data_IF_981620449720
#
_entry.id   IF_981620449720
#
_cell.length_a   1.000
_cell.length_b   1.000
_cell.length_c   1.000
_cell.angle_alpha   90.00
_cell.angle_beta   90.00
_cell.angle_gamma   90.00
#
_symmetry.space_group_name_H-M   'P 1'
#
loop_
_entity.id
_entity.type
_entity.pdbx_description
1 polymer ?
#
# COMPACT_ATOMS: atom_id res chain seq x y z
N UNK A 1 0.18 7.91 6.56
CA UNK A 1 1.12 9.27 6.41
C UNK A 1 2.71 8.94 5.94
N UNK A 2 3.23 9.45 4.71
CA UNK A 2 4.09 8.95 3.91
C UNK A 2 5.25 10.35 3.71
N UNK A 3 5.13 10.98 5.07
CA UNK A 3 6.13 11.37 5.39
C UNK A 3 7.63 11.04 5.25
N UNK A 4 8.71 11.62 5.23
CA UNK A 4 10.35 11.21 5.00
C UNK A 4 10.35 10.63 6.87
N UNK A 5 9.76 9.45 7.44
CA UNK A 5 9.46 9.68 8.93
C UNK A 5 10.38 7.95 8.43
N UNK A 6 10.80 7.46 9.79
CA UNK A 6 11.09 6.58 9.62
C UNK A 6 9.87 5.58 9.14
N UNK A 7 10.39 3.71 8.81
CA UNK A 7 9.30 3.33 9.12
C UNK A 7 9.47 2.22 10.39
N UNK A 8 8.01 1.60 10.55
CA UNK A 8 7.68 1.12 11.94
C UNK A 8 8.39 -0.15 11.48
N UNK A 9 8.08 -0.73 10.38
CA UNK A 9 9.05 -1.87 9.60
C UNK A 9 10.55 -1.88 9.53
N UNK A 10 11.29 -0.96 9.57
CA UNK A 10 12.81 -0.89 9.58
C UNK A 10 12.79 0.70 9.50
N UNK A 11 13.38 0.73 10.72
CA UNK A 11 13.86 2.43 11.19
C UNK A 11 14.87 2.93 10.14
N UNK A 12 15.30 2.30 9.65
CA UNK A 12 16.30 2.84 8.61
C UNK A 12 16.59 3.42 7.24
N UNK A 13 14.90 3.12 6.99
CA UNK A 13 14.38 2.95 5.96
C UNK A 13 13.04 3.93 5.61
N UNK A 14 13.13 5.39 5.04
CA UNK A 14 11.62 6.57 5.05
C UNK A 14 10.53 5.42 4.44
N UNK A 15 9.24 5.75 5.70
CA UNK A 15 7.74 5.01 5.52
C UNK A 15 7.50 5.37 3.78
N UNK A 16 7.60 6.29 3.28
CA UNK A 16 7.16 6.27 1.47
C UNK A 16 7.59 4.75 1.02
N UNK A 17 9.14 4.57 0.65
CA UNK A 17 9.83 3.75 0.61
C UNK A 17 8.75 2.52 0.83
N UNK A 18 8.93 1.96 2.10
CA UNK A 18 8.35 0.49 2.49
C UNK A 18 7.15 0.70 1.91
N UNK A 19 5.94 1.66 2.18
CA UNK A 19 4.68 1.80 1.28
C UNK A 19 4.25 1.22 -0.40
N UNK A 20 5.41 1.67 -1.08
CA UNK A 20 5.67 1.91 -2.20
C UNK A 20 5.40 0.15 -2.84
N UNK A 21 6.79 -0.76 -2.12
CA UNK A 21 7.11 -1.89 -2.01
C UNK A 21 6.40 -3.11 -1.63
N UNK A 22 5.76 -2.66 0.02
CA UNK A 22 5.22 -3.56 0.52
C UNK A 22 3.91 -3.57 0.83
N UNK A 23 2.74 -4.52 0.71
CA UNK A 23 1.63 -4.52 1.25
C UNK A 23 1.71 -4.26 2.58
N UNK A 24 0.66 -3.38 2.89
CA UNK A 24 -0.09 -2.75 4.59
C UNK A 24 -1.66 -3.09 4.24
N UNK A 25 -2.28 -2.73 5.68
CA UNK A 25 -3.77 -2.44 5.96
C UNK A 25 -3.97 -0.92 5.63
N UNK A 26 -5.23 -1.09 5.12
CA UNK A 26 -5.93 0.48 4.66
C UNK A 26 -6.02 0.86 6.15
N UNK A 27 -5.41 2.15 5.89
CA UNK A 27 -5.72 3.35 7.25
C UNK A 27 -6.85 3.96 6.61
N UNK A 28 -7.97 4.27 7.85
CA UNK A 28 -8.59 5.19 8.16
C UNK A 28 -8.51 6.62 9.66
N UNK A 29 -9.60 7.33 9.75
CA UNK A 29 -9.33 7.61 11.01
C UNK A 29 -10.71 7.65 11.22
N UNK A 30 -10.86 6.88 12.84
CA UNK A 30 -11.38 6.19 14.27
C UNK A 30 -12.24 7.09 14.21
N UNK A 31 -13.38 6.90 15.13
CA UNK A 31 -14.18 8.21 15.61
C UNK A 31 -13.63 9.17 16.29
N UNK A 32 -12.52 8.69 17.19
CA UNK A 32 -11.71 10.08 17.77
C UNK A 32 -10.76 11.04 17.01
N UNK A 33 -10.88 10.69 15.45
CA UNK A 33 -10.04 11.36 14.59
C UNK A 33 -8.37 11.13 14.44
N UNK A 34 -8.84 10.01 15.06
CA UNK A 34 -6.53 9.43 15.07
C UNK A 34 -6.38 8.25 13.72
N UNK A 35 -5.44 8.24 13.19
CA UNK A 35 -5.44 7.37 12.29
C UNK A 35 -5.25 5.92 12.80
N UNK A 36 -5.64 5.17 12.40
CA UNK A 36 -6.22 3.78 12.80
C UNK A 36 -6.16 2.43 11.53
N UNK A 37 -6.18 1.40 11.92
CA UNK A 37 -5.83 0.25 10.66
C UNK A 37 -7.55 0.11 10.31
N UNK A 38 -8.28 0.12 9.10
CA UNK A 38 -9.34 -0.65 8.86
C UNK A 38 -9.54 -2.03 9.63
N UNK A 39 -10.60 -2.15 10.06
CA UNK A 39 -11.22 -3.67 10.29
C UNK A 39 -12.77 -3.39 10.32
N UNK A 40 -12.98 -5.11 9.83
CA UNK A 40 -14.60 -5.26 9.95
C UNK A 40 -14.35 -6.85 10.81
N UNK A 41 -15.45 -6.82 11.81
CA UNK A 41 -16.01 -7.86 12.50
C UNK A 41 -17.03 -8.77 11.89
N UNK A 42 -16.66 -9.50 11.35
CA UNK A 42 -17.35 -10.93 10.69
C UNK A 42 -17.81 -11.67 11.50
N UNK A 43 -19.26 -11.85 11.47
CA UNK A 43 -19.81 -13.55 12.14
C UNK A 43 -20.00 -14.74 11.07
N UNK A 44 -19.77 -15.60 11.59
CA UNK A 44 -19.84 -16.86 10.78
C UNK A 44 -20.37 -18.04 11.84
N UNK A 45 -21.16 -18.77 11.47
CA UNK A 45 -21.76 -19.96 11.85
C UNK A 45 -20.48 -21.49 12.05
N UNK A 46 -19.98 -21.72 13.06
CA UNK A 46 -19.08 -22.77 12.79
C UNK A 46 -20.08 -24.13 12.35
N UNK A 47 -19.11 -24.92 11.84
CA UNK A 47 -19.65 -26.50 11.90
C UNK A 47 -20.50 -26.95 12.87
N UNK A 48 -20.48 -26.52 14.13
CA UNK A 48 -21.34 -27.02 15.42
C UNK A 48 -22.55 -25.77 15.87
N UNK A 49 -22.42 -25.26 15.14
CA UNK A 49 -23.67 -24.19 14.94
C UNK A 49 -23.73 -22.94 16.51
N UNK A 50 -22.45 -22.86 16.39
CA UNK A 50 -22.07 -21.52 17.12
C UNK A 50 -21.66 -20.91 16.39
N UNK A 51 -22.10 -19.40 16.83
CA UNK A 51 -21.88 -17.79 16.10
C UNK A 51 -20.15 -17.46 16.41
N UNK A 52 -19.23 -17.40 15.44
CA UNK A 52 -17.96 -16.84 15.22
C UNK A 52 -17.73 -15.69 14.84
N UNK A 53 -16.84 -14.52 15.50
CA UNK A 53 -16.61 -12.98 15.44
C UNK A 53 -15.18 -13.37 14.78
N UNK A 54 -15.03 -13.43 14.02
CA UNK A 54 -13.31 -12.63 13.04
C UNK A 54 -13.03 -11.44 13.01
N UNK A 55 -12.01 -10.44 13.44
CA UNK A 55 -11.44 -9.62 12.67
C UNK A 55 -10.36 -9.46 11.13
N UNK A 56 -11.22 -9.23 10.12
CA UNK A 56 -10.94 -9.12 8.70
C UNK A 56 -10.45 -7.72 8.63
N UNK A 57 -8.88 -7.59 8.04
CA UNK A 57 -8.17 -6.47 7.52
C UNK A 57 -8.29 -5.97 6.03
N UNK A 58 -8.47 -5.41 6.00
CA UNK A 58 -8.76 -5.00 4.59
C UNK A 58 -7.43 -4.38 3.89
N UNK A 59 -6.58 -5.46 3.36
CA UNK A 59 -5.13 -5.32 2.53
C UNK A 59 -5.10 -4.25 1.30
N UNK A 60 -4.04 -3.51 1.27
CA UNK A 60 -3.62 -2.09 0.43
C UNK A 60 -2.66 -2.81 -0.30
N UNK A 61 -1.98 -3.36 -1.34
CA UNK A 61 -1.34 -3.92 -2.19
C UNK A 61 -0.18 -3.18 -2.66
N UNK A 62 1.09 -3.75 -2.18
CA UNK A 62 1.92 -2.89 -2.75
C UNK A 62 2.10 -2.44 -4.39
N UNK A 63 2.59 -1.28 -4.47
CA UNK A 63 2.24 -0.69 -6.02
C UNK A 63 3.77 -0.72 -6.97
N UNK A 64 4.82 -1.14 -6.28
CA UNK A 64 5.97 -1.84 -7.25
C UNK A 64 6.23 -3.12 -6.49
N UNK A 65 7.12 -3.87 -7.16
CA UNK A 65 7.44 -5.07 -6.71
C UNK A 65 9.08 -4.84 -7.37
N UNK A 66 10.15 -5.39 -6.08
CA UNK A 66 11.57 -5.20 -6.12
C UNK A 66 11.52 -6.44 -7.22
N UNK A 67 12.80 -6.35 -7.52
CA UNK A 67 13.42 -7.27 -8.46
C UNK A 67 11.64 -7.58 -10.09
N UNK A 68 10.90 -7.10 -9.94
CA UNK A 68 9.86 -7.11 -11.01
C UNK A 68 9.54 -5.51 -11.80
N UNK A 69 10.29 -5.18 -12.68
CA UNK A 69 9.41 -4.03 -13.19
C UNK A 69 8.03 -4.49 -13.95
N UNK A 70 8.04 -5.29 -14.71
CA UNK A 70 6.86 -5.75 -15.20
C UNK A 70 5.85 -6.57 -14.31
N UNK A 71 6.01 -6.15 -12.61
CA UNK A 71 5.15 -6.99 -11.97
C UNK A 71 4.67 -5.44 -11.38
N UNK A 72 5.67 -4.04 -11.58
CA UNK A 72 4.62 -2.97 -11.09
C UNK A 72 3.97 -1.94 -11.96
N UNK A 73 3.13 -2.74 -13.30
CA UNK A 73 2.65 -1.64 -13.84
C UNK A 73 0.84 -0.70 -13.11
N UNK A 74 0.91 -1.08 -11.85
CA UNK A 74 0.04 -0.45 -11.14
C UNK A 74 0.76 0.97 -10.71
N UNK A 75 2.02 0.97 -11.11
CA UNK A 75 2.49 2.25 -10.50
C UNK A 75 2.75 3.04 -11.99
N UNK A 76 3.78 2.22 -13.11
CA UNK A 76 3.78 2.85 -14.44
C UNK A 76 2.47 3.03 -15.24
N UNK A 77 1.25 2.91 -15.22
CA UNK A 77 -0.01 3.01 -15.31
C UNK A 77 -0.20 4.03 -15.00
N UNK A 78 -0.19 4.64 -13.78
CA UNK A 78 0.18 6.27 -13.41
C UNK A 78 0.37 7.35 -14.19
N UNK A 79 1.94 6.98 -14.98
CA UNK A 79 2.37 8.20 -15.55
C UNK A 79 2.09 7.81 -17.16
N UNK A 80 1.78 6.63 -17.73
CA UNK A 80 1.34 6.18 -18.82
C UNK A 80 0.15 6.26 -19.44
N UNK A 81 -0.81 7.17 -18.83
CA UNK A 81 -1.92 7.47 -19.44
C UNK A 81 -2.98 6.56 -18.83
N UNK A 82 -2.71 5.32 -18.03
CA UNK A 82 -3.54 4.33 -17.31
C UNK A 82 -4.38 5.03 -16.06
N UNK A 83 -5.14 3.73 -15.68
CA UNK A 83 -5.75 3.82 -14.36
C UNK A 83 -4.78 4.13 -12.86
N UNK A 84 -4.65 5.47 -12.43
CA UNK A 84 -4.20 5.77 -11.16
C UNK A 84 -4.85 5.55 -10.17
N UNK A 85 -4.37 5.01 -8.97
CA UNK A 85 -4.43 5.01 -7.77
C UNK A 85 -5.40 3.64 -7.32
N UNK A 86 -5.79 3.47 -6.07
CA UNK A 86 -6.83 2.84 -5.98
C UNK A 86 -7.99 2.66 -6.08
N UNK A 87 -8.73 1.35 -6.45
CA UNK A 87 -10.42 1.17 -6.35
C UNK A 87 -10.99 1.38 -5.28
N UNK A 88 -12.34 1.43 -5.11
CA UNK A 88 -12.98 2.03 -4.16
C UNK A 88 -13.23 0.51 -3.09
N UNK A 89 -13.12 0.85 -1.56
CA UNK A 89 -13.40 -0.51 -0.79
C UNK A 89 -14.62 -1.18 -1.44
N UNK A 90 -14.12 -2.58 -1.15
CA UNK A 90 -15.66 -3.78 -1.30
C UNK A 90 -16.30 -3.24 -0.36
N UNK A 91 -17.94 -3.22 -0.28
CA UNK A 91 -18.66 -3.03 0.68
C UNK A 91 -19.11 -3.51 1.73
N UNK A 92 -19.00 -3.53 2.97
CA UNK A 92 -19.39 -4.12 3.91
C UNK A 92 -20.27 -5.22 3.85
N UNK A 93 -19.91 -6.79 3.75
CA UNK A 93 -20.72 -7.68 3.57
C UNK A 93 -21.23 -7.86 4.78
N UNK A 94 -22.87 -8.13 4.82
CA UNK A 94 -23.91 -7.94 5.76
C UNK A 94 -24.07 -8.66 6.99
N UNK A 95 -22.57 -10.12 6.73
CA UNK A 95 -22.22 -10.59 8.25
C UNK A 95 -21.13 -9.91 9.13
N UNK A 96 -20.87 -8.47 8.18
CA UNK A 96 -19.85 -7.51 9.26
C UNK A 96 -20.15 -5.88 9.94
N UNK A 97 -19.62 -5.84 10.48
CA UNK A 97 -19.72 -4.43 11.56
C UNK A 97 -18.17 -4.03 10.84
N UNK A 98 -18.14 -2.22 11.09
CA UNK A 98 -17.24 -2.14 10.77
C UNK A 98 -17.06 -0.32 12.08
N UNK A 99 -16.46 -0.07 12.48
CA UNK A 99 -16.03 0.63 13.09
C UNK A 99 -16.68 2.37 12.53
N UNK A 100 -16.55 3.22 13.73
CA UNK A 100 -17.32 4.54 13.33
C UNK A 100 -16.43 5.63 12.68
N UNK A 101 -15.48 5.01 11.71
CA UNK A 101 -14.21 6.06 11.12
C UNK A 101 -15.06 6.45 9.63
N UNK A 102 -14.23 7.45 9.56
CA UNK A 102 -14.37 7.98 8.19
C UNK A 102 -13.38 6.93 7.21
N UNK A 103 -13.88 6.63 6.08
CA UNK A 103 -13.47 5.66 4.95
C UNK A 103 -13.13 6.27 4.45
N UNK A 104 -11.33 6.90 3.55
CA UNK A 104 -11.08 7.71 3.00
C UNK A 104 -11.62 7.05 1.25
N UNK A 105 -12.40 8.25 0.34
CA UNK A 105 -12.57 7.83 -0.59
C UNK A 105 -11.56 6.86 -1.84
N UNK A 106 -11.92 6.30 -2.90
CA UNK A 106 -11.06 5.75 -4.07
C UNK A 106 -10.26 6.77 -4.14
N UNK A 107 -9.20 6.63 -4.56
CA UNK A 107 -7.94 7.69 -5.41
C UNK A 107 -8.17 7.60 -6.80
N UNK A 108 -9.00 6.23 -7.31
CA UNK A 108 -8.86 5.84 -8.84
C UNK A 108 -8.95 7.33 -9.75
N UNK A 109 -7.83 7.99 -10.30
CA UNK A 109 -8.24 9.06 -11.61
C UNK A 109 -8.27 10.24 -10.70
N UNK A 110 -8.35 10.84 -9.46
CA UNK A 110 -8.11 11.71 -8.83
C UNK A 110 -7.22 12.66 -9.09
N UNK A 111 -6.12 11.92 -9.15
CA UNK A 111 -4.83 12.72 -9.70
C UNK A 111 -4.03 12.05 -10.81
N UNK A 112 -4.22 13.18 -11.66
CA UNK A 112 -2.71 13.11 -12.70
C UNK A 112 -1.68 12.83 -12.48
N UNK A 113 -1.42 11.27 -12.98
CA UNK A 113 0.55 11.59 -13.03
C UNK A 113 1.37 11.60 -13.99
N UNK A 114 0.26 12.00 -15.82
CA UNK A 114 0.49 11.63 -16.92
C UNK A 114 1.81 12.66 -17.69
N UNK A 115 2.66 12.40 -17.69
CA UNK A 115 3.75 13.11 -18.68
C UNK A 115 5.25 14.31 -16.83
N UNK A 116 4.63 13.35 -15.81
CA UNK A 116 5.29 13.97 -14.43
C UNK A 116 6.43 13.19 -14.45
N UNK A 117 6.76 12.48 -15.44
CA UNK A 117 8.29 11.85 -15.42
C UNK A 117 8.08 11.70 -17.03
N UNK A 118 9.30 11.83 -17.19
CA UNK A 118 10.18 11.82 -18.27
C UNK A 118 10.06 10.06 -19.29
N UNK A 119 10.48 9.60 -19.87
CA UNK A 119 10.64 8.51 -21.00
C UNK A 119 12.08 8.06 -20.01
N UNK A 120 12.93 8.48 -19.65
CA UNK A 120 14.31 8.47 -18.72
C UNK A 120 14.44 8.28 -17.72
N UNK A 121 13.46 8.70 -17.20
CA UNK A 121 13.41 8.66 -15.82
C UNK A 121 12.26 7.17 -14.94
N UNK A 122 10.99 7.04 -15.70
CA UNK A 122 10.29 5.76 -15.76
C UNK A 122 11.41 4.98 -16.16
N UNK A 123 12.05 4.98 -17.41
CA UNK A 123 13.25 3.87 -17.31
C UNK A 123 14.19 3.68 -16.54
N UNK A 124 14.92 4.55 -15.87
CA UNK A 124 15.41 5.00 -14.62
C UNK A 124 15.11 4.20 -13.37
N UNK A 125 13.90 4.33 -13.37
CA UNK A 125 12.44 3.47 -12.17
C UNK A 125 12.53 1.56 -12.41
N UNK A 126 12.41 1.80 -13.93
CA UNK A 126 12.39 0.36 -14.32
C UNK A 126 13.62 -0.84 -13.94
N UNK A 127 14.40 -0.07 -14.16
CA UNK A 127 15.80 -0.06 -14.10
C UNK A 127 16.07 -0.82 -12.48
N UNK A 128 15.86 -0.03 -11.87
CA UNK A 128 15.90 0.15 -10.44
C UNK A 128 15.14 -1.25 -9.60
N UNK A 129 13.84 -1.60 -10.33
CA UNK A 129 13.00 -2.00 -10.07
C UNK A 129 13.75 -3.63 -10.30
N UNK A 130 14.00 -3.47 -11.34
CA UNK A 130 14.61 -5.03 -12.14
C UNK A 130 15.98 -5.52 -11.17
N UNK A 131 16.57 -4.79 -10.69
CA UNK A 131 17.77 -4.58 -9.78
C UNK A 131 17.64 -4.86 -8.59
N UNK A 132 16.17 -5.08 -8.10
CA UNK A 132 15.78 -5.31 -6.64
C UNK A 132 15.13 -4.27 -6.08
N UNK A 133 14.99 -3.25 -6.62
CA UNK A 133 14.53 -2.13 -5.95
C UNK A 133 15.92 -1.62 -4.88
N UNK A 134 17.18 -1.70 -4.50
CA UNK A 134 17.82 -1.83 -3.59
C UNK A 134 17.84 -0.21 -2.62
N UNK A 135 17.09 0.09 -1.29
CA UNK A 135 17.75 1.24 -0.83
C UNK A 135 19.05 2.14 -0.74
N UNK A 136 19.57 0.99 -0.68
CA UNK A 136 21.49 1.78 -1.11
C UNK A 136 22.13 0.61 -2.19
N UNK A 137 22.11 1.75 -3.03
CA UNK A 137 22.66 1.13 -4.42
C UNK A 137 24.37 1.13 -4.21
N UNK A 138 25.00 1.07 -2.99
CA UNK A 138 26.39 1.00 -2.40
C UNK A 138 26.70 -0.07 -2.07
N UNK A 139 27.44 -0.90 -2.64
CA UNK A 139 27.62 -2.18 -2.14
C UNK A 139 29.08 -2.41 -0.72
N UNK A 140 29.89 -1.14 -0.52
CA UNK A 140 30.47 -0.55 0.13
C UNK A 140 29.51 0.61 1.33
N UNK A 141 28.08 0.50 1.24
CA UNK A 141 27.72 1.56 2.26
C UNK A 141 27.88 0.83 3.87
N UNK A 142 28.71 1.84 4.79
CA UNK A 142 28.97 1.54 6.01
C UNK A 142 27.52 0.62 6.84
N UNK A 143 26.63 1.35 6.72
CA UNK A 143 25.14 0.47 7.07
C UNK A 143 25.32 -0.84 6.53
N UNK A 144 25.64 -1.29 6.07
CA UNK A 144 25.42 -2.72 5.07
C UNK A 144 26.54 -3.81 5.65
N UNK A 145 27.54 -3.36 6.84
CA UNK A 145 28.81 -4.24 7.84
C UNK A 145 28.65 -4.31 8.93
N UNK A 146 27.36 -4.28 9.56
CA UNK A 146 27.23 -4.79 10.42
C UNK A 146 26.36 -6.63 10.44
#
# INVERSE_FOLDING_TARGET
>A
DLSAQPSDRDPDQVRSYRELLDSDNEQWLDGGGALADRVRLCTTTDAQGNTVTETVTLPVGARMRAGSAAGSSAFFACFEGGDCGREPAPPLPANCVEGDGVVEPATRGTVGHDELLSAAELRLLSEWLDIGAQYYNNPFDPRLVD
#
